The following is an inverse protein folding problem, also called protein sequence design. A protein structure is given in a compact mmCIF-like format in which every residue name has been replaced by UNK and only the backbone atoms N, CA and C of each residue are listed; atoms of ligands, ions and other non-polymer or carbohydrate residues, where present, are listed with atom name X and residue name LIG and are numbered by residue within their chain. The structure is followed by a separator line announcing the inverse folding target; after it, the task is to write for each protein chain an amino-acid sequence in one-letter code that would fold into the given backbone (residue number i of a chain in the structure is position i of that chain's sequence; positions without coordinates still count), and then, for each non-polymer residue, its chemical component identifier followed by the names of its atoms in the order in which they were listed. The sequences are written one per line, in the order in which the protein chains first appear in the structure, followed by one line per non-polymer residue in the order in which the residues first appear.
data_IF_971358059877
#
_entry.id   IF_971358059877
#
_cell.length_a   1.000
_cell.length_b   1.000
_cell.length_c   1.000
_cell.angle_alpha   90.00
_cell.angle_beta   90.00
_cell.angle_gamma   90.00
#
_symmetry.space_group_name_H-M   'P 1'
#
loop_
_entity.id
_entity.type
_entity.pdbx_description
1 polymer ?
#
# COMPACT_ATOMS: atom_id res chain seq x y z
N UNK A 1 -14.36 16.51 1.32
CA UNK A 1 -13.39 14.87 1.40
C UNK A 1 -11.99 15.51 2.44
N UNK A 2 -11.93 14.10 3.32
CA UNK A 2 -11.36 13.95 4.43
C UNK A 2 -9.79 14.36 4.12
N UNK A 3 -9.45 14.84 5.88
CA UNK A 3 -8.24 15.15 5.97
C UNK A 3 -6.68 14.36 5.79
N UNK A 4 -7.31 13.37 5.26
CA UNK A 4 -6.28 11.90 4.77
C UNK A 4 -6.53 11.50 3.02
N UNK A 5 -7.34 11.98 2.43
CA UNK A 5 -7.66 12.26 1.14
C UNK A 5 -6.12 12.48 0.30
N UNK A 6 -5.53 11.81 -0.64
CA UNK A 6 -4.92 11.75 -1.39
C UNK A 6 -2.88 11.61 -0.18
N UNK A 7 -3.07 11.44 0.92
CA UNK A 7 -2.04 11.31 1.70
C UNK A 7 -1.34 10.13 2.27
N UNK A 8 -0.33 9.47 2.00
CA UNK A 8 0.36 8.61 2.10
C UNK A 8 0.87 7.84 3.56
N UNK A 9 0.32 6.79 3.86
CA UNK A 9 0.83 6.77 5.49
C UNK A 9 1.85 5.50 5.36
N UNK A 10 3.42 6.63 5.32
CA UNK A 10 4.52 5.86 5.22
C UNK A 10 5.11 5.56 6.64
N UNK A 11 5.24 6.53 7.50
CA UNK A 11 5.41 6.25 9.23
C UNK A 11 4.23 7.19 9.63
N UNK A 12 3.80 6.56 11.16
CA UNK A 12 2.85 6.87 11.67
C UNK A 12 3.33 8.90 12.29
N UNK A 13 4.60 8.68 12.60
CA UNK A 13 4.71 10.54 12.69
C UNK A 13 4.63 11.48 11.68
N UNK A 14 3.60 11.01 10.63
CA UNK A 14 3.07 11.88 9.53
C UNK A 14 2.23 12.45 10.11
N UNK A 15 1.28 11.71 10.96
CA UNK A 15 -0.15 11.92 10.85
C UNK A 15 -0.64 12.66 13.00
N UNK A 16 -1.10 13.31 12.73
CA UNK A 16 -1.20 13.91 14.38
C UNK A 16 -1.89 12.22 14.82
N UNK A 17 -1.99 12.89 16.29
CA UNK A 17 -2.53 11.44 16.77
C UNK A 17 -4.08 11.57 16.83
N UNK A 18 -4.84 12.61 16.50
CA UNK A 18 -6.23 12.72 16.17
C UNK A 18 -6.92 11.81 14.64
N UNK A 19 -5.49 12.22 13.94
CA UNK A 19 -5.88 11.44 12.46
C UNK A 19 -5.41 10.00 12.52
N UNK A 20 -5.11 9.47 13.44
CA UNK A 20 -4.48 8.29 14.10
C UNK A 20 -5.81 7.17 14.30
N UNK A 21 -6.36 8.70 15.88
CA UNK A 21 -7.50 7.86 16.07
C UNK A 21 -8.34 7.69 15.60
N UNK A 22 -8.81 8.84 14.63
CA UNK A 22 -10.33 8.54 13.23
C UNK A 22 -9.85 7.16 12.13
N UNK A 23 -8.95 6.97 11.79
CA UNK A 23 -8.46 5.88 11.49
C UNK A 23 -8.80 4.27 11.97
N UNK A 24 -8.17 4.40 13.08
CA UNK A 24 -8.54 3.50 14.26
C UNK A 24 -10.20 2.67 14.46
N UNK A 25 -10.60 4.16 14.85
CA UNK A 25 -12.08 4.30 14.69
C UNK A 25 -13.08 4.19 13.65
N UNK A 26 -12.21 4.02 12.62
CA UNK A 26 -12.85 3.35 11.12
C UNK A 26 -12.66 2.00 10.99
N UNK A 27 -11.58 1.44 11.26
CA UNK A 27 -11.10 0.36 11.12
C UNK A 27 -11.55 -0.79 12.13
N UNK A 28 -12.49 0.05 13.57
CA UNK A 28 -13.01 -0.56 14.44
C UNK A 28 -14.97 -0.91 14.27
N UNK A 29 -14.94 0.17 12.98
CA UNK A 29 -16.39 0.19 12.56
C UNK A 29 -16.72 -0.68 11.24
N UNK A 30 -15.72 -0.79 10.26
CA UNK A 30 -15.55 -2.01 9.53
C UNK A 30 -15.08 -3.47 10.56
N UNK A 31 -15.03 -3.15 11.32
CA UNK A 31 -14.72 -4.70 11.95
C UNK A 31 -16.02 -4.99 12.61
N UNK A 32 -17.02 -3.83 13.18
CA UNK A 32 -18.28 -4.62 14.10
C UNK A 32 -19.03 -4.21 12.77
N UNK A 33 -19.11 -4.15 11.66
CA UNK A 33 -20.20 -4.20 10.28
C UNK A 33 -19.51 -4.50 9.06
N UNK A 34 -18.38 -5.63 8.92
CA UNK A 34 -17.81 -6.36 8.16
C UNK A 34 -18.43 -6.15 6.78
N UNK A 35 -19.75 -6.93 7.03
CA UNK A 35 -20.57 -6.97 5.20
C UNK A 35 -21.65 -6.40 5.01
N UNK A 36 -22.05 -5.22 6.05
CA UNK A 36 -23.24 -4.43 6.10
C UNK A 36 -22.26 -2.91 6.22
N UNK A 37 -21.27 -2.76 6.34
CA UNK A 37 -20.92 -1.04 6.28
C UNK A 37 -21.44 -0.66 5.06
N UNK A 38 -21.59 0.56 5.20
CA UNK A 38 -21.65 1.47 4.33
C UNK A 38 -21.00 1.66 3.37
N UNK A 39 -19.64 1.47 3.58
CA UNK A 39 -18.57 2.63 2.35
C UNK A 39 -18.00 0.68 2.08
N UNK A 40 -18.56 -0.61 2.11
CA UNK A 40 -18.90 -1.43 1.40
C UNK A 40 -18.80 -1.28 -0.11
N UNK A 41 -17.66 -1.59 -0.65
CA UNK A 41 -17.83 -1.54 -2.21
C UNK A 41 -17.22 0.35 -2.64
N UNK A 42 -16.79 0.75 -1.46
CA UNK A 42 -16.09 2.15 -1.83
C UNK A 42 -15.14 2.25 -2.88
N UNK A 43 -14.47 0.92 -2.91
CA UNK A 43 -13.08 0.31 -4.13
C UNK A 43 -13.80 0.12 -5.37
N UNK A 44 -15.11 -0.01 -5.82
CA UNK A 44 -15.61 -0.65 -6.57
C UNK A 44 -14.75 -1.04 -8.10
N UNK A 45 -14.67 -1.85 -8.37
CA UNK A 45 -13.34 -1.93 -9.72
C UNK A 45 -11.83 -1.38 -9.54
N UNK A 46 -11.49 -0.93 -8.52
CA UNK A 46 -10.61 -0.05 -8.43
C UNK A 46 -9.33 -1.06 -8.03
N UNK A 47 -8.41 -1.28 -8.40
CA UNK A 47 -6.90 -1.73 -8.34
C UNK A 47 -6.09 -1.30 -7.14
N UNK A 48 -5.46 -1.84 -6.23
CA UNK A 48 -4.59 -1.41 -5.17
C UNK A 48 -3.55 -2.76 -5.71
N UNK A 49 -1.98 -1.57 -5.76
CA UNK A 49 -0.78 -2.58 -6.07
C UNK A 49 -0.09 -3.16 -4.65
N UNK A 50 0.36 -4.33 -4.73
CA UNK A 50 0.85 -4.97 -3.64
C UNK A 50 2.77 -5.35 -4.05
N UNK A 51 3.46 -4.00 -3.49
CA UNK A 51 4.89 -4.42 -3.63
C UNK A 51 5.67 -5.15 -2.39
N UNK A 52 5.87 -6.79 -2.68
CA UNK A 52 6.50 -6.99 -1.58
C UNK A 52 7.91 -7.92 -2.01
N UNK A 53 8.47 -6.96 -1.57
CA UNK A 53 9.93 -7.61 -1.89
C UNK A 53 10.85 -8.57 -0.74
N UNK A 54 9.58 -9.40 0.06
CA UNK A 54 9.73 -10.82 0.96
C UNK A 54 8.29 -10.73 0.82
N UNK A 55 7.99 -12.43 0.98
CA UNK A 55 6.65 -12.57 1.41
C UNK A 55 5.81 -12.49 3.06
N UNK A 56 4.84 -12.21 3.24
CA UNK A 56 4.35 -11.66 4.27
C UNK A 56 2.96 -12.77 4.38
N UNK A 57 2.28 -13.89 4.81
CA UNK A 57 0.99 -14.49 5.20
C UNK A 57 0.59 -13.57 5.62
N UNK A 58 0.10 -12.71 6.69
CA UNK A 58 -0.73 -11.29 7.02
C UNK A 58 -0.70 -10.59 6.66
N UNK A 59 0.07 -9.92 6.08
CA UNK A 59 0.16 -8.31 5.34
C UNK A 59 -0.24 -8.95 4.30
N UNK A 60 -0.08 -9.92 3.38
CA UNK A 60 -0.81 -10.22 1.81
C UNK A 60 -2.41 -10.36 2.20
N UNK A 61 -2.50 -11.47 3.32
CA UNK A 61 -4.04 -11.80 3.25
C UNK A 61 -5.17 -10.88 3.61
N UNK A 62 -4.43 -9.79 4.67
CA UNK A 62 -5.21 -8.76 4.92
C UNK A 62 -5.54 -7.26 3.74
N UNK A 63 -4.30 -7.25 3.06
CA UNK A 63 -5.18 -6.47 2.12
C UNK A 63 -5.61 -7.00 0.98
N UNK A 64 -5.61 -8.42 0.02
CA UNK A 64 -6.44 -9.37 -0.72
C UNK A 64 -7.73 -9.18 0.07
N UNK A 65 -7.88 -9.50 1.24
CA UNK A 65 -9.52 -9.43 1.69
C UNK A 65 -9.85 -8.30 1.95
N UNK A 66 -9.29 -7.09 2.21
CA UNK A 66 -9.60 -5.80 2.48
C UNK A 66 -9.94 -5.12 0.91
N UNK A 67 -9.38 -5.55 0.16
CA UNK A 67 -9.61 -4.75 -1.37
C UNK A 67 -10.80 -5.18 -1.72
N UNK A 68 -10.71 -6.84 -1.89
CA UNK A 68 -12.14 -7.54 -1.80
C UNK A 68 -13.39 -7.17 -1.59
N UNK A 69 -13.24 -7.14 0.21
CA UNK A 69 -14.56 -6.44 0.66
C UNK A 69 -14.92 -4.81 0.59
N UNK A 70 -14.16 -4.35 0.06
CA UNK A 70 -14.03 -3.04 -0.51
C UNK A 70 -14.42 -2.49 -2.01
N UNK A 71 -15.04 -3.77 -2.39
CA UNK A 71 -15.28 -4.28 -3.99
C UNK A 71 -13.80 -3.84 -4.79
N UNK A 72 -12.53 -4.00 -4.83
CA UNK A 72 -11.64 -3.78 -5.55
C UNK A 72 -11.16 -4.74 -5.39
N UNK A 73 -9.47 -5.01 -6.21
CA UNK A 73 -9.21 -6.25 -6.55
C UNK A 73 -7.59 -5.36 -5.64
N UNK A 74 -6.96 -5.96 -5.00
CA UNK A 74 -5.28 -6.44 -4.70
C UNK A 74 -4.67 -7.16 -5.90
N UNK A 75 -3.54 -6.79 -5.99
CA UNK A 75 -2.34 -7.18 -7.46
C UNK A 75 -1.59 -7.71 -6.51
N UNK A 76 -0.85 -8.39 -6.19
CA UNK A 76 0.28 -9.28 -5.73
C UNK A 76 1.51 -8.53 -6.61
N UNK A 77 2.54 -8.46 -6.38
CA UNK A 77 3.44 -7.51 -7.59
C UNK A 77 5.00 -8.31 -6.79
N UNK A 78 5.74 -9.26 -7.16
CA UNK A 78 6.83 -9.40 -7.08
C UNK A 78 8.00 -8.71 -7.62
N UNK A 79 8.72 -8.04 -7.02
CA UNK A 79 9.91 -7.23 -7.63
C UNK A 79 10.92 -7.97 -7.90
N UNK A 80 11.12 -8.97 -7.61
CA UNK A 80 12.12 -9.79 -8.42
C UNK A 80 11.71 -10.85 -9.90
N UNK A 81 10.50 -10.50 -9.66
CA UNK A 81 9.78 -11.40 -10.97
C UNK A 81 9.58 -10.26 -12.29
N UNK A 82 10.23 -8.68 -11.60
CA UNK A 82 9.57 -7.63 -12.63
C UNK A 82 11.10 -6.88 -13.40
N UNK A 83 11.05 -6.71 -14.47
CA UNK A 83 12.19 -6.22 -15.73
C UNK A 83 12.37 -4.67 -15.10
N UNK A 84 12.72 -4.56 -14.18
CA UNK A 84 13.07 -3.57 -13.25
C UNK A 84 14.67 -3.35 -13.44
N UNK A 85 14.81 -1.88 -13.41
CA UNK A 85 16.39 -1.86 -13.92
C UNK A 85 17.19 -1.60 -12.20
N UNK A 86 18.26 -2.32 -12.70
CA UNK A 86 18.90 -2.54 -11.43
C UNK A 86 20.21 -1.75 -11.90
N UNK A 87 21.52 -1.81 -10.89
CA UNK A 87 22.80 -1.79 -10.98
C UNK A 87 23.65 -2.61 -11.89
N UNK A 88 22.68 -3.71 -11.90
CA UNK A 88 23.84 -5.30 -12.57
C UNK A 88 22.67 -5.38 -13.75
N UNK A 89 21.33 -5.10 -13.96
CA UNK A 89 20.01 -5.10 -15.17
C UNK A 89 19.86 -4.36 -15.53
N UNK A 90 19.69 -4.92 -17.08
CA UNK A 90 18.73 -3.56 -18.03
C UNK A 90 17.02 -3.77 -17.67
N UNK A 91 16.53 -2.65 -17.37
CA UNK A 91 15.06 -3.02 -17.62
C UNK A 91 14.67 -1.40 -17.36
N UNK A 92 13.11 -1.45 -16.80
CA UNK A 92 12.21 -0.50 -16.62
C UNK A 92 13.17 0.33 -15.71
N UNK A 93 12.81 1.73 -15.43
CA UNK A 93 13.21 2.47 -14.89
C UNK A 93 12.28 2.57 -13.74
N UNK A 94 12.75 2.90 -12.10
CA UNK A 94 11.52 2.72 -10.96
C UNK A 94 10.56 3.65 -11.37
N UNK A 95 10.67 5.27 -11.65
CA UNK A 95 10.31 6.16 -11.97
C UNK A 95 9.14 6.10 -13.18
N UNK A 96 9.50 5.57 -14.46
CA UNK A 96 8.77 5.22 -15.22
C UNK A 96 7.55 4.40 -15.47
N UNK A 97 7.94 3.32 -14.72
CA UNK A 97 7.42 2.25 -14.39
C UNK A 97 6.37 2.42 -13.00
N UNK A 98 6.39 3.30 -11.82
CA UNK A 98 5.79 3.97 -10.86
C UNK A 98 4.76 5.17 -11.28
N UNK A 99 5.52 6.09 -12.13
CA UNK A 99 4.18 6.80 -13.00
C UNK A 99 3.34 6.26 -14.22
N UNK A 100 3.29 5.30 -14.73
CA UNK A 100 2.74 3.95 -15.45
C UNK A 100 1.92 3.37 -14.40
N UNK A 101 2.30 2.86 -13.18
CA UNK A 101 0.63 2.43 -12.53
C UNK A 101 0.43 3.15 -11.43
N UNK A 102 0.82 4.36 -11.31
CA UNK A 102 -0.16 5.20 -10.64
C UNK A 102 -1.64 5.90 -11.34
N UNK A 103 -1.74 5.63 -12.54
CA UNK A 103 -2.54 5.80 -13.43
C UNK A 103 -3.64 5.21 -13.74
N UNK A 104 -3.04 3.70 -13.15
CA UNK A 104 -3.91 2.59 -13.30
C UNK A 104 -4.76 1.90 -11.53
N UNK A 105 -3.65 2.12 -10.75
CA UNK A 105 -3.98 2.19 -9.06
C UNK A 105 -4.36 3.21 -8.34
N UNK A 106 -5.26 2.76 -7.14
CA UNK A 106 -5.88 3.83 -6.34
C UNK A 106 -4.94 4.10 -5.14
N UNK A 107 -4.11 3.27 -5.22
CA UNK A 107 -2.82 3.34 -4.15
C UNK A 107 -1.87 1.92 -4.25
N UNK A 108 -0.30 2.22 -3.44
CA UNK A 108 0.27 1.58 -3.45
C UNK A 108 0.72 1.09 -1.80
N UNK A 109 0.95 -0.18 -2.17
CA UNK A 109 1.47 -0.49 -0.75
C UNK A 109 3.39 -1.32 -0.51
N UNK A 110 4.05 -1.06 -0.03
CA UNK A 110 5.35 -1.22 -0.33
C UNK A 110 5.56 -2.32 1.07
N UNK A 111 6.14 -3.39 0.59
CA UNK A 111 6.83 -4.22 2.04
C UNK A 111 8.37 -4.47 1.87
N UNK A 112 9.26 -3.49 2.26
CA UNK A 112 10.64 -3.96 2.23
C UNK A 112 11.20 -4.84 3.84
N UNK A 113 12.05 -5.53 3.85
CA UNK A 113 12.72 -5.92 4.77
C UNK A 113 13.63 -4.92 5.51
N UNK A 114 13.69 -5.15 6.90
CA UNK A 114 14.64 -4.83 7.78
C UNK A 114 16.15 -4.81 7.24
N UNK A 115 16.44 -6.49 6.60
CA UNK A 115 17.60 -6.70 6.27
C UNK A 115 17.86 -6.17 4.79
N UNK A 116 17.02 -5.96 4.40
CA UNK A 116 17.55 -4.64 3.01
C UNK A 116 17.91 -3.59 3.28
N UNK A 117 17.78 -3.11 4.33
CA UNK A 117 17.84 -1.56 5.26
C UNK A 117 19.09 -1.74 5.98
N UNK A 118 20.22 -0.62 5.72
CA UNK A 118 21.59 -0.49 6.58
C UNK A 118 21.21 -0.41 7.59
N UNK A 119 19.84 0.86 7.96
CA UNK A 119 19.86 1.29 8.80
C UNK A 119 18.12 1.91 9.38
N UNK A 120 17.79 2.00 10.46
CA UNK A 120 16.29 2.12 10.58
C UNK A 120 16.27 3.83 10.02
N UNK A 121 15.26 4.02 9.40
CA UNK A 121 14.91 4.63 8.91
C UNK A 121 15.06 5.00 7.22
N UNK A 122 16.14 3.78 6.56
CA UNK A 122 16.15 4.10 4.90
C UNK A 122 15.17 3.87 4.28
N UNK A 123 14.43 3.12 5.08
CA UNK A 123 13.01 2.97 4.24
C UNK A 123 12.12 3.77 3.71
N UNK A 124 12.18 4.70 4.53
CA UNK A 124 11.80 6.07 4.42
C UNK A 124 12.29 6.82 3.89
N UNK A 125 13.61 7.37 3.54
CA UNK A 125 14.17 7.85 2.89
C UNK A 125 14.11 7.33 1.70
N UNK A 126 14.38 6.31 0.79
CA UNK A 126 13.73 5.61 -0.35
C UNK A 126 12.14 5.98 -0.46
N UNK A 127 11.61 5.89 0.27
CA UNK A 127 10.06 6.41 -0.20
C UNK A 127 9.72 7.61 -0.58
N UNK A 128 10.48 8.36 -0.02
CA UNK A 128 10.52 9.38 -0.16
C UNK A 128 11.04 10.28 -1.20
N UNK A 129 11.98 9.76 -1.88
CA UNK A 129 12.79 10.24 -2.98
C UNK A 129 12.19 10.20 -4.34
#
# INVERSE_FOLDING_TARGET
MSELYGRDLITTQDWSVEEIEKALDLAFEFKANRYDHPLNNCLDRRTFFMFFYNPSVRTRQSFEAAATELGGHAQFLEPKSMRLKTSKSAGETIEDAANVMSRYAVGIGIRILETALEYYGQGEEILRR
#
